data_IF_513026073949
#
_entry.id   IF_513026073949
#
_cell.length_a   1.000
_cell.length_b   1.000
_cell.length_c   1.000
_cell.angle_alpha   90.00
_cell.angle_beta   90.00
_cell.angle_gamma   90.00
#
_symmetry.space_group_name_H-M   'P 1'
#
loop_
_entity.id
_entity.type
_entity.pdbx_description
1 polymer ?
#
# COMPACT_ATOMS: atom_id res chain seq x y z
N UNK A 1 12.41 -12.14 29.87
CA UNK A 1 11.48 -11.62 29.01
C UNK A 1 10.00 -11.26 29.18
N UNK A 2 9.86 -10.18 28.29
CA UNK A 2 8.58 -9.61 28.89
C UNK A 2 7.24 -10.48 28.36
N UNK A 3 6.52 -11.54 28.56
CA UNK A 3 5.39 -11.84 27.94
C UNK A 3 4.21 -10.75 27.50
N UNK A 4 3.84 -11.72 26.00
CA UNK A 4 3.01 -10.57 25.33
C UNK A 4 1.57 -10.57 26.78
N UNK A 5 0.98 -9.39 27.02
CA UNK A 5 -0.31 -9.32 27.64
C UNK A 5 -1.39 -10.52 26.09
N UNK A 6 -2.61 -10.70 27.62
CA UNK A 6 -3.18 -11.93 26.57
C UNK A 6 -4.19 -11.22 25.39
N UNK A 7 -4.43 -9.82 25.60
CA UNK A 7 -5.06 -8.85 24.42
C UNK A 7 -3.82 -9.15 23.12
N UNK A 8 -3.16 -8.98 23.49
CA UNK A 8 -1.94 -8.55 22.14
C UNK A 8 -1.64 -9.99 22.24
N UNK A 9 -1.10 -11.54 22.45
CA UNK A 9 -1.47 -12.66 21.80
C UNK A 9 -2.70 -12.64 21.42
N UNK A 10 -3.90 -12.55 21.48
CA UNK A 10 -4.83 -12.67 21.12
C UNK A 10 -5.14 -12.08 19.87
N UNK A 11 -4.43 -10.77 20.00
CA UNK A 11 -4.61 -10.04 18.16
C UNK A 11 -3.77 -10.50 17.53
N UNK A 12 -2.43 -10.87 18.06
CA UNK A 12 -1.74 -11.58 16.77
C UNK A 12 -2.28 -12.93 16.60
N UNK A 13 -2.54 -13.67 17.37
CA UNK A 13 -3.50 -15.28 17.30
C UNK A 13 -4.56 -14.98 15.99
N UNK A 14 -5.44 -13.68 16.24
CA UNK A 14 -6.55 -13.61 15.18
C UNK A 14 -5.60 -12.94 14.05
N UNK A 15 -4.76 -11.81 14.05
CA UNK A 15 -3.79 -11.81 12.59
C UNK A 15 -3.16 -12.43 11.89
N UNK A 16 -2.63 -14.08 12.95
CA UNK A 16 -2.58 -14.72 11.98
C UNK A 16 -3.44 -16.24 11.65
N UNK A 17 -4.50 -16.11 12.37
CA UNK A 17 -5.39 -16.61 11.72
C UNK A 17 -6.59 -16.10 10.26
N UNK A 18 -6.35 -14.64 10.55
CA UNK A 18 -7.16 -14.06 9.48
C UNK A 18 -6.25 -14.09 7.98
N UNK A 19 -5.07 -13.96 8.79
CA UNK A 19 -3.93 -14.72 7.20
C UNK A 19 -4.09 -15.39 6.57
N UNK A 20 -4.46 -17.01 7.68
CA UNK A 20 -4.70 -17.85 7.17
C UNK A 20 -5.90 -18.11 6.30
N UNK A 21 -7.15 -17.51 6.71
CA UNK A 21 -8.24 -17.13 6.36
C UNK A 21 -8.33 -16.28 4.83
N UNK A 22 -7.60 -15.47 5.34
CA UNK A 22 -7.80 -14.70 3.48
C UNK A 22 -6.98 -15.17 2.28
N UNK A 23 -6.11 -16.62 2.51
CA UNK A 23 -5.53 -17.62 2.04
C UNK A 23 -6.05 -18.82 1.86
N UNK A 24 -7.43 -19.07 1.28
CA UNK A 24 -8.13 -19.82 1.47
C UNK A 24 -7.77 -20.28 -0.38
N UNK A 25 -7.01 -19.36 -1.20
CA UNK A 25 -7.22 -19.87 -2.27
C UNK A 25 -5.80 -18.65 -2.54
N UNK A 26 -4.70 -18.73 -2.44
CA UNK A 26 -3.38 -17.57 -2.89
C UNK A 26 -3.37 -17.75 -4.59
N UNK A 27 -3.92 -18.31 -5.30
CA UNK A 27 -4.34 -18.10 -6.91
C UNK A 27 -5.61 -17.57 -7.23
N UNK A 28 -6.60 -16.82 -6.57
CA UNK A 28 -7.64 -16.00 -5.98
C UNK A 28 -7.46 -14.89 -6.16
N UNK A 29 -6.98 -13.86 -7.98
CA UNK A 29 -6.38 -12.56 -7.47
C UNK A 29 -7.66 -11.89 -7.65
N UNK A 30 -7.41 -10.40 -7.36
CA UNK A 30 -8.68 -9.46 -7.62
C UNK A 30 -8.35 -9.16 -9.01
N UNK A 31 -7.39 -9.16 -9.96
CA UNK A 31 -7.02 -9.20 -11.06
C UNK A 31 -7.26 -10.47 -12.00
N UNK A 32 -8.14 -11.08 -11.17
CA UNK A 32 -8.34 -11.68 -12.44
C UNK A 32 -8.80 -11.86 -13.66
N UNK A 33 -8.42 -12.22 -15.12
CA UNK A 33 -9.15 -12.21 -16.40
C UNK A 33 -8.89 -10.64 -16.52
N UNK A 34 -7.94 -9.51 -15.86
CA UNK A 34 -8.48 -8.25 -15.72
C UNK A 34 -8.20 -7.74 -17.44
N UNK A 35 -9.00 -7.44 -17.96
CA UNK A 35 -8.65 -7.09 -19.47
C UNK A 35 -8.97 -5.00 -19.53
N UNK A 36 -7.81 -4.71 -19.11
CA UNK A 36 -7.76 -3.25 -19.37
C UNK A 36 -6.73 -2.55 -20.13
N UNK A 37 -6.97 -1.33 -20.61
CA UNK A 37 -6.18 -0.42 -21.51
C UNK A 37 -5.37 0.65 -20.65
N UNK A 38 -5.72 0.46 -19.06
CA UNK A 38 -5.50 1.62 -17.70
C UNK A 38 -4.08 1.12 -17.40
N UNK A 39 -2.72 2.27 -17.66
CA UNK A 39 -1.40 1.64 -17.40
C UNK A 39 -1.36 1.44 -15.71
N UNK A 40 -2.35 1.96 -14.86
CA UNK A 40 -1.99 2.13 -13.39
C UNK A 40 -2.42 0.19 -13.27
N UNK A 41 -3.39 -0.34 -13.38
CA UNK A 41 -4.38 -1.29 -13.35
C UNK A 41 -3.66 -2.51 -13.57
N UNK A 42 -3.01 -2.33 -15.31
CA UNK A 42 -2.48 -3.33 -15.52
C UNK A 42 -0.70 -3.33 -14.97
N UNK A 43 -0.05 -2.24 -14.19
CA UNK A 43 0.90 -2.28 -13.34
C UNK A 43 0.73 -3.18 -11.80
N UNK A 44 -0.76 -3.01 -11.21
CA UNK A 44 -0.86 -3.12 -10.11
C UNK A 44 -0.99 -5.05 -10.22
N UNK A 45 -1.99 -5.28 -11.15
CA UNK A 45 -1.85 -6.71 -11.98
C UNK A 45 -0.65 -7.28 -11.67
N UNK A 46 0.51 -7.06 -12.44
CA UNK A 46 1.16 -7.26 -12.28
C UNK A 46 1.90 -7.52 -10.89
N UNK A 47 1.78 -6.93 -9.75
CA UNK A 47 2.21 -6.62 -8.82
C UNK A 47 1.46 -7.47 -7.70
N UNK A 48 0.05 -7.84 -8.21
CA UNK A 48 -0.98 -8.34 -6.91
C UNK A 48 0.03 -9.86 -6.22
N UNK A 49 0.16 -10.80 -7.06
CA UNK A 49 0.86 -12.27 -6.89
C UNK A 49 2.24 -12.00 -6.23
N UNK A 50 3.03 -11.31 -6.54
CA UNK A 50 4.41 -11.09 -5.74
C UNK A 50 4.49 -10.27 -4.24
N UNK A 51 3.36 -9.73 -3.94
CA UNK A 51 2.96 -9.07 -2.79
C UNK A 51 2.41 -9.74 -1.91
N UNK A 52 1.11 -10.48 -2.10
CA UNK A 52 0.43 -11.53 -2.11
C UNK A 52 1.29 -12.43 -1.21
N UNK A 53 2.47 -12.88 -2.28
CA UNK A 53 3.52 -14.44 -1.72
C UNK A 53 5.03 -13.65 -0.75
N UNK A 54 4.51 -12.05 -0.60
CA UNK A 54 5.58 -11.65 0.50
C UNK A 54 7.31 -11.62 -0.53
N UNK A 55 7.07 -11.98 -1.97
CA UNK A 55 8.29 -11.51 -2.80
C UNK A 55 8.58 -10.28 -2.83
N UNK A 56 7.58 -9.07 -2.88
CA UNK A 56 7.58 -7.94 -3.48
C UNK A 56 7.05 -6.77 -2.37
N UNK A 57 7.63 -5.96 -1.94
CA UNK A 57 6.64 -5.12 -1.09
C UNK A 57 6.47 -3.73 -1.63
N UNK A 58 5.25 -3.11 -2.22
CA UNK A 58 5.47 -2.36 -3.33
C UNK A 58 4.27 -1.31 -2.85
N UNK A 59 5.07 -0.31 -2.46
CA UNK A 59 4.32 1.14 -1.73
C UNK A 59 3.97 1.85 -3.10
N UNK A 60 2.71 2.68 -2.84
CA UNK A 60 1.90 3.07 -3.94
C UNK A 60 1.78 4.73 -3.61
N UNK A 61 1.95 5.64 -4.54
CA UNK A 61 1.89 6.68 -4.30
C UNK A 61 0.93 7.31 -4.95
N UNK A 62 -0.31 7.99 -4.00
CA UNK A 62 -1.31 8.62 -5.59
C UNK A 62 -1.89 9.92 -5.08
N UNK A 63 -1.79 11.00 -6.30
CA UNK A 63 -2.44 12.08 -5.88
C UNK A 63 -3.77 12.20 -6.44
N UNK A 64 -4.75 12.41 -5.98
CA UNK A 64 -5.93 12.37 -6.71
C UNK A 64 -6.95 13.98 -6.83
N UNK A 65 -7.20 14.60 -7.43
CA UNK A 65 -8.68 15.66 -7.77
C UNK A 65 -9.86 15.18 -7.42
N UNK A 66 -10.19 15.51 -6.33
CA UNK A 66 -12.09 14.95 -5.88
C UNK A 66 -12.47 16.29 -5.92
N UNK A 67 -13.12 16.70 -6.89
CA UNK A 67 -13.95 18.27 -7.02
C UNK A 67 -12.97 19.73 -6.33
N UNK A 68 -11.99 19.14 -7.26
CA UNK A 68 -10.64 20.04 -7.17
C UNK A 68 -10.34 20.16 -5.46
N UNK A 69 -10.28 19.30 -4.42
CA UNK A 69 -9.63 18.99 -3.34
C UNK A 69 -8.71 17.88 -3.63
N UNK A 70 -7.35 18.00 -3.24
CA UNK A 70 -6.35 16.97 -3.35
C UNK A 70 -6.73 15.98 -2.18
N UNK A 71 -6.60 14.52 -2.47
CA UNK A 71 -6.68 13.62 -1.60
C UNK A 71 -5.41 12.77 -2.26
N UNK A 72 -4.24 12.52 -1.22
CA UNK A 72 -2.58 11.98 -1.42
C UNK A 72 -2.30 11.39 -0.49
N UNK A 73 -1.46 10.17 -0.96
CA UNK A 73 -0.86 9.56 0.14
C UNK A 73 0.09 8.07 -0.38
N UNK A 74 0.54 7.74 0.54
CA UNK A 74 1.06 6.47 0.12
C UNK A 74 0.25 5.18 0.73
N UNK A 75 0.13 4.35 0.13
CA UNK A 75 -0.61 2.93 0.31
C UNK A 75 0.33 1.89 0.62
N UNK A 76 0.32 0.72 1.65
CA UNK A 76 1.17 -0.31 1.64
C UNK A 76 0.15 -1.05 0.75
N UNK A 77 0.85 -2.02 -0.41
CA UNK A 77 -0.03 -2.89 -1.35
C UNK A 77 -0.76 -3.51 -0.81
N UNK A 78 0.51 -5.05 -0.16
CA UNK A 78 -0.26 -5.56 0.09
C UNK A 78 -1.03 -5.68 1.61
N UNK A 79 -0.85 -4.83 2.10
CA UNK A 79 -1.85 -4.52 3.54
C UNK A 79 -2.94 -4.20 2.82
N UNK A 80 -3.13 -3.42 1.92
CA UNK A 80 -4.44 -2.69 1.61
C UNK A 80 -5.08 -4.24 0.75
N UNK A 81 -4.27 -4.98 -0.11
CA UNK A 81 -5.08 -6.50 -0.41
C UNK A 81 -5.73 -7.30 0.30
N UNK A 82 -4.77 -7.07 1.90
CA UNK A 82 -5.10 -8.39 3.30
C UNK A 82 -6.79 -7.09 3.75
N UNK A 83 -6.80 -5.94 3.43
CA UNK A 83 -8.03 -5.19 4.21
C UNK A 83 -9.09 -5.43 3.96
N UNK A 84 -9.43 -6.07 2.91
CA UNK A 84 -10.68 -6.54 2.04
C UNK A 84 -11.56 -7.48 3.72
N UNK A 85 -10.57 -8.59 3.96
CA UNK A 85 -11.39 -9.39 4.78
C UNK A 85 -11.56 -9.15 6.52
N UNK A 86 -11.05 -7.58 6.64
CA UNK A 86 -11.16 -7.30 8.19
C UNK A 86 -12.08 -6.33 8.27
N UNK A 87 -11.99 -4.82 7.51
CA UNK A 87 -13.29 -4.24 8.03
C UNK A 87 -14.34 -3.65 6.69
N UNK A 88 -15.35 -3.56 6.80
CA UNK A 88 -15.90 -3.19 5.22
C UNK A 88 -16.08 -2.00 5.38
N UNK A 89 -15.89 -1.04 6.41
CA UNK A 89 -15.91 0.47 6.06
C UNK A 89 -14.52 1.22 5.89
N UNK A 90 -13.60 0.23 6.08
CA UNK A 90 -11.90 0.76 6.11
C UNK A 90 -11.23 0.36 4.35
N UNK A 91 -11.68 -0.96 3.84
CA UNK A 91 -11.59 -1.33 2.75
C UNK A 91 -11.80 -0.86 1.71
N UNK A 92 -10.87 -1.06 0.88
CA UNK A 92 -11.24 -0.85 -1.09
C UNK A 92 -11.47 -2.00 -1.29
N UNK A 93 -12.31 -1.84 -2.05
CA UNK A 93 -13.24 -2.82 -3.12
C UNK A 93 -12.28 -2.96 -4.32
N UNK A 94 -10.79 -3.54 -3.84
CA UNK A 94 -9.72 -4.15 -5.11
C UNK A 94 -10.74 -4.62 -6.50
N UNK A 95 -11.44 -5.70 -6.52
CA UNK A 95 -12.48 -5.75 -7.07
C UNK A 95 -13.39 -4.96 -8.34
N UNK A 96 -13.86 -3.65 -7.69
CA UNK A 96 -14.55 -2.32 -7.83
C UNK A 96 -13.59 -1.66 -8.74
N UNK A 97 -12.14 -1.75 -8.03
CA UNK A 97 -10.68 -0.97 -8.50
C UNK A 97 -10.36 -1.44 -9.68
N UNK A 98 -10.08 -2.88 -10.19
CA UNK A 98 -9.59 -3.23 -10.85
C UNK A 98 -11.07 -3.83 -12.21
N UNK A 99 -12.08 -3.66 -11.84
CA UNK A 99 -13.13 -3.43 -13.15
C UNK A 99 -13.42 -1.76 -13.70
N UNK A 100 -12.30 -0.83 -12.87
CA UNK A 100 -12.28 0.33 -13.05
C UNK A 100 -13.49 1.15 -13.05
N UNK A 101 -14.51 0.69 -12.17
CA UNK A 101 -15.91 1.12 -11.14
C UNK A 101 -15.26 2.30 -10.19
N UNK A 102 -14.62 1.63 -9.44
CA UNK A 102 -14.14 2.38 -8.35
C UNK A 102 -12.76 3.49 -9.13
N UNK A 103 -12.50 4.73 -8.53
CA UNK A 103 -11.42 5.07 -8.64
C UNK A 103 -10.43 4.77 -7.21
N UNK A 104 -9.01 4.63 -7.23
CA UNK A 104 -8.14 3.98 -6.07
C UNK A 104 -7.53 5.86 -5.99
N UNK A 105 -7.73 5.56 -4.69
CA UNK A 105 -7.03 6.86 -3.10
C UNK A 105 -6.67 6.45 -2.15
N UNK A 106 -5.77 7.37 -1.78
CA UNK A 106 -5.72 6.79 -0.27
C UNK A 106 -6.67 7.20 0.77
N UNK A 107 -6.72 6.21 2.10
CA UNK A 107 -7.78 6.65 3.29
C UNK A 107 -6.77 6.48 4.09
N UNK A 108 -7.52 7.46 5.43
CA UNK A 108 -6.69 7.50 6.51
C UNK A 108 -5.76 6.36 7.37
N UNK A 109 -6.24 5.30 6.36
CA UNK A 109 -5.43 3.94 6.95
C UNK A 109 -4.51 3.23 6.45
N UNK A 110 -4.04 4.50 5.60
CA UNK A 110 -2.56 4.29 4.33
C UNK A 110 -1.62 4.71 5.13
N UNK A 111 -0.13 4.54 5.14
CA UNK A 111 0.90 5.04 5.61
C UNK A 111 1.23 6.43 5.48
N UNK A 112 0.60 7.21 4.66
CA UNK A 112 -0.01 8.06 4.68
C UNK A 112 -1.22 8.75 3.90
N UNK A 113 -2.27 9.63 4.50
CA UNK A 113 -3.46 10.67 3.55
C UNK A 113 -3.22 11.74 3.93
N UNK A 114 -3.04 12.60 3.13
CA UNK A 114 -3.52 14.22 2.73
C UNK A 114 -4.92 14.34 2.52
N UNK A 115 -6.07 15.27 2.66
CA UNK A 115 -6.79 15.70 1.98
C UNK A 115 -6.64 17.18 2.28
N UNK A 116 -6.70 18.11 0.82
CA UNK A 116 -6.63 19.45 1.30
C UNK A 116 -7.65 20.06 1.27
N UNK A 117 -8.97 19.72 1.23
CA UNK A 117 -10.21 20.74 1.44
C UNK A 117 -10.25 20.40 2.92
N UNK A 118 -10.33 19.53 3.93
CA UNK A 118 -10.11 19.26 5.50
C UNK A 118 -8.80 19.81 5.78
N UNK A 119 -8.02 19.71 5.39
CA UNK A 119 -6.12 20.27 5.92
C UNK A 119 -6.19 18.49 6.90
N UNK A 120 -6.66 17.13 6.57
CA UNK A 120 -6.03 16.30 7.21
C UNK A 120 -5.32 15.94 7.08
N UNK A 121 -4.53 15.52 7.71
CA UNK A 121 -3.02 15.03 7.63
C UNK A 121 -2.90 13.21 8.48
N UNK A 122 -2.76 12.36 7.83
CA UNK A 122 -2.19 10.88 8.77
C UNK A 122 -1.13 10.02 8.42
N UNK A 123 -0.41 9.81 9.42
CA UNK A 123 0.46 8.82 8.70
C UNK A 123 0.93 7.37 9.66
N UNK A 124 0.54 6.47 9.32
CA UNK A 124 0.60 5.04 10.04
C UNK A 124 1.43 4.37 10.12
N UNK A 125 2.06 3.75 10.83
CA UNK A 125 2.68 2.40 10.66
C UNK A 125 1.99 1.32 10.12
N UNK A 126 2.51 0.28 9.09
CA UNK A 126 1.79 -1.26 8.26
C UNK A 126 2.07 -2.39 9.04
N UNK A 127 2.04 -3.11 8.54
CA UNK A 127 2.74 -4.47 9.46
C UNK A 127 4.41 -4.74 8.87
N UNK A 128 4.58 -3.90 7.28
CA UNK A 128 5.72 -4.05 6.52
C UNK A 128 6.59 -2.78 6.78
N UNK A 129 5.89 -1.33 7.15
CA UNK A 129 6.93 -0.31 6.85
C UNK A 129 6.71 0.49 8.50
N UNK A 130 7.81 0.91 8.64
CA UNK A 130 7.69 2.01 9.67
C UNK A 130 7.56 3.54 8.89
N UNK A 131 7.01 4.07 9.20
CA UNK A 131 6.97 5.70 8.77
C UNK A 131 7.94 6.42 9.85
N UNK A 132 8.71 6.79 9.13
CA UNK A 132 10.43 7.76 9.67
C UNK A 132 9.74 9.34 9.29
N UNK A 133 9.84 10.33 9.77
CA UNK A 133 9.70 11.68 9.27
C UNK A 133 11.41 12.13 9.88
N UNK A 134 12.30 12.61 8.63
CA UNK A 134 13.69 12.86 8.34
C UNK A 134 13.79 15.04 8.65
N UNK A 135 14.15 15.20 9.15
CA UNK A 135 14.20 16.80 9.26
C UNK A 135 14.37 17.50 7.39
N UNK A 136 15.44 16.35 6.62
CA UNK A 136 15.89 17.07 5.13
C UNK A 136 15.57 15.90 4.11
N UNK A 137 15.03 14.87 4.42
CA UNK A 137 14.57 13.96 3.25
C UNK A 137 13.33 13.75 3.11
N UNK A 138 12.50 14.40 4.13
CA UNK A 138 11.23 14.16 4.39
C UNK A 138 10.70 12.78 5.27
N UNK A 139 9.27 12.30 4.50
CA UNK A 139 8.97 10.88 4.95
C UNK A 139 9.98 9.77 4.24
N UNK A 140 10.09 8.52 4.90
CA UNK A 140 10.81 7.62 4.68
C UNK A 140 10.15 6.48 5.30
N UNK A 141 10.39 5.45 4.70
CA UNK A 141 9.95 4.24 5.03
C UNK A 141 10.59 3.02 5.46
N UNK A 142 10.70 2.16 6.46
CA UNK A 142 11.74 1.05 6.94
C UNK A 142 10.68 0.25 6.58
N UNK A 143 11.56 -0.43 5.73
CA UNK A 143 10.92 -2.38 5.61
C UNK A 143 10.80 -3.02 6.74
N UNK A 144 10.20 -3.66 7.64
CA UNK A 144 10.05 -4.38 8.89
C UNK A 144 10.68 -5.55 9.09
N UNK A 145 11.10 -5.72 7.77
CA UNK A 145 11.50 -7.30 7.92
C UNK A 145 13.06 -7.38 7.61
N UNK A 146 13.66 -7.04 6.70
CA UNK A 146 14.80 -6.79 6.29
C UNK A 146 15.39 -4.99 6.44
N UNK A 147 14.77 -3.91 7.52
CA UNK A 147 15.39 -2.69 8.18
C UNK A 147 15.81 -2.11 7.51
N UNK A 148 15.86 -1.88 5.77
CA UNK A 148 16.10 -1.06 4.55
C UNK A 148 15.37 -0.07 4.47
N UNK A 149 15.53 1.43 4.36
CA UNK A 149 14.96 2.52 4.43
C UNK A 149 14.51 2.46 2.73
N UNK A 150 13.57 3.19 2.43
CA UNK A 150 12.64 3.58 1.65
C UNK A 150 12.50 5.01 1.72
N UNK A 151 13.19 5.53 0.11
CA UNK A 151 13.49 7.44 0.26
C UNK A 151 12.30 7.35 -0.92
N UNK A 152 11.27 7.89 -0.64
CA UNK A 152 10.36 8.12 -1.94
C UNK A 152 10.27 9.83 -2.73
N UNK A 153 11.60 10.18 -2.10
CA UNK A 153 12.09 11.85 -1.94
C UNK A 153 12.32 11.54 -4.13
N UNK A 154 11.22 12.44 -4.44
CA UNK A 154 11.82 12.87 -6.16
C UNK A 154 13.08 12.77 -6.77
N UNK A 155 13.58 13.69 -5.83
CA UNK A 155 14.87 14.35 -6.30
C UNK A 155 15.90 13.65 -6.07
N UNK A 156 16.31 12.85 -5.01
CA UNK A 156 17.26 12.30 -4.77
C UNK A 156 17.95 11.08 -5.37
N UNK A 157 16.99 10.67 -6.53
CA UNK A 157 17.95 9.50 -7.64
C UNK A 157 18.37 8.27 -6.54
N UNK A 158 18.16 8.30 -5.36
CA UNK A 158 18.18 6.72 -4.51
C UNK A 158 17.06 6.52 -4.09
N UNK A 159 16.67 5.33 -3.90
CA UNK A 159 15.24 5.41 -3.62
C UNK A 159 15.48 4.46 -2.52
N UNK A 160 16.47 4.00 -2.15
CA UNK A 160 16.83 2.77 -1.12
C UNK A 160 17.80 1.65 -1.74
N UNK A 161 17.89 0.78 -1.27
CA UNK A 161 18.45 -0.66 -1.33
C UNK A 161 17.58 -1.70 -1.89
N UNK A 162 17.74 -2.54 -3.50
CA UNK A 162 16.53 -3.18 -3.59
C UNK A 162 15.45 -2.96 -3.76
N UNK A 163 15.27 -1.25 -4.16
CA UNK A 163 14.38 -0.79 -4.29
C UNK A 163 14.38 0.13 -5.75
N UNK A 164 12.81 -0.10 -6.26
CA UNK A 164 12.40 0.70 -7.98
C UNK A 164 11.68 1.59 -7.81
N UNK A 165 11.85 2.78 -8.32
CA UNK A 165 10.79 3.77 -8.79
C UNK A 165 10.61 3.78 -9.84
N UNK A 166 8.93 3.68 -9.67
CA UNK A 166 7.82 3.59 -11.55
C UNK A 166 6.60 4.48 -11.26
N UNK A 167 7.17 5.50 -12.25
CA UNK A 167 5.93 6.71 -12.23
C UNK A 167 4.70 6.24 -13.30
N UNK A 168 3.61 6.33 -13.03
CA UNK A 168 2.86 6.24 -14.11
C UNK A 168 2.03 7.36 -14.64
N UNK A 169 1.66 7.51 -16.10
CA UNK A 169 0.55 8.40 -16.21
C UNK A 169 -0.46 7.49 -16.47
N UNK A 170 -1.98 8.42 -16.11
CA UNK A 170 -2.80 8.05 -15.53
C UNK A 170 -3.65 9.44 -16.06
N UNK A 171 -4.63 9.10 -16.69
CA UNK A 171 -5.55 10.25 -16.77
C UNK A 171 -6.89 10.49 -16.03
N UNK A 172 -6.79 9.62 -14.49
CA UNK A 172 -7.66 9.61 -13.65
C UNK A 172 -7.07 10.19 -12.26
N UNK A 173 -5.44 10.07 -12.18
CA UNK A 173 -5.01 10.64 -11.13
C UNK A 173 -4.03 11.47 -11.27
N UNK A 174 -3.87 12.96 -11.30
CA UNK A 174 -2.62 13.72 -10.87
C UNK A 174 -1.00 13.13 -10.60
N UNK A 175 -0.87 12.08 -10.02
CA UNK A 175 0.05 11.91 -10.65
C UNK A 175 0.49 10.15 -9.44
N UNK A 176 0.84 9.27 -10.25
CA UNK A 176 1.25 8.13 -9.54
C UNK A 176 2.45 7.61 -9.94
N UNK A 177 2.64 7.12 -8.44
CA UNK A 177 4.09 6.48 -8.27
C UNK A 177 4.41 5.03 -7.49
N UNK A 178 4.59 4.02 -8.12
CA UNK A 178 5.09 2.88 -7.54
C UNK A 178 6.61 2.68 -6.86
N UNK A 179 6.49 2.20 -5.89
CA UNK A 179 7.80 1.69 -5.16
C UNK A 179 7.91 0.64 -5.34
N UNK A 180 9.14 -0.42 -5.48
CA UNK A 180 9.12 -2.12 -5.72
C UNK A 180 10.09 -2.38 -4.79
N UNK A 181 10.19 -2.63 -3.67
CA UNK A 181 10.95 -2.80 -3.10
C UNK A 181 11.17 -4.45 -2.59
N UNK A 182 11.82 -5.56 -3.43
CA UNK A 182 12.98 -6.41 -3.35
C UNK A 182 13.07 -7.01 -1.96
N UNK A 183 11.98 -7.36 -1.25
CA UNK A 183 12.39 -8.49 0.28
C UNK A 183 11.44 -10.02 -0.19
N UNK A 184 11.80 -10.96 0.70
CA UNK A 184 11.71 -12.23 1.04
C UNK A 184 11.51 -12.26 2.94
N UNK A 185 9.62 -12.58 2.42
CA UNK A 185 9.40 -12.38 4.20
C UNK A 185 9.48 -13.65 4.79
#
# INVERSE_FOLDING_TARGET
>A
YRSLTESAFQSRRNEITDFLYATQDPNVYFSRNLRTTDPLLSELATRERPNRLGLLSTIIYIRYLRKNAEISGYIDYEQALLRVNKDKENSLNWKAIFQGKQVLYPTKYDLSYYNSRTDRVFNRNSKNYIVLCDPVRGIIFRNTYDRKDIYPDPIGGFFGTNTTRLEIDSDVHEQVVLYDHVVRK
#
